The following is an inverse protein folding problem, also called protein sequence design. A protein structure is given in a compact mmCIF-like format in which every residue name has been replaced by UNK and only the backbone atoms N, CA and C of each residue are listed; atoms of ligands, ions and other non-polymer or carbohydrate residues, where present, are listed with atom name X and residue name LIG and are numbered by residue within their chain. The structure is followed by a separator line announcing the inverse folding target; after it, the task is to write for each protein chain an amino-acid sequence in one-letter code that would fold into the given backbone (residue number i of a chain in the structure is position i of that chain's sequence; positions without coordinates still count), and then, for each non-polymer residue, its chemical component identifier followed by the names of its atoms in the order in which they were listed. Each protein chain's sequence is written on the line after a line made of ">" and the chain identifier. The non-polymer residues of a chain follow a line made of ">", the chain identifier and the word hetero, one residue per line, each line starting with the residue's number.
data_IF_124835356495
#
_entry.id   IF_124835356495
#
_cell.length_a   1.000
_cell.length_b   1.000
_cell.length_c   1.000
_cell.angle_alpha   90.00
_cell.angle_beta   90.00
_cell.angle_gamma   90.00
#
_symmetry.space_group_name_H-M   'P 1'
#
loop_
_entity.id
_entity.type
_entity.pdbx_description
1 polymer ?
#
# COMPACT_ATOMS: atom_id res chain seq x y z
N UNK A 1 -59.92 -1.12 -10.73
CA UNK A 1 -59.68 -0.71 -9.26
C UNK A 1 -58.42 -1.76 -9.25
N UNK A 2 -57.23 -1.07 -9.46
CA UNK A 2 -55.95 -1.89 -9.24
C UNK A 2 -55.78 -2.56 -7.59
N UNK A 3 -55.12 -3.67 -8.10
CA UNK A 3 -54.59 -4.67 -6.62
C UNK A 3 -53.48 -3.90 -6.28
N UNK A 4 -53.46 -3.99 -4.45
CA UNK A 4 -51.96 -3.17 -4.45
C UNK A 4 -50.89 -3.98 -4.62
N UNK A 5 -50.05 -3.25 -4.91
CA UNK A 5 -49.01 -3.63 -4.38
C UNK A 5 -48.22 -4.49 -3.41
N UNK A 6 -48.19 -5.45 -3.12
CA UNK A 6 -47.76 -5.97 -1.87
C UNK A 6 -46.36 -5.82 -1.79
N UNK A 7 -45.45 -5.21 -1.25
CA UNK A 7 -44.15 -5.05 -1.63
C UNK A 7 -43.97 -5.86 -0.42
N UNK A 8 -43.26 -7.29 -0.76
CA UNK A 8 -42.66 -8.22 0.17
C UNK A 8 -41.50 -7.68 0.72
N UNK A 9 -41.39 -7.57 1.57
CA UNK A 9 -40.34 -7.04 2.40
C UNK A 9 -39.42 -8.37 2.32
N UNK A 10 -38.10 -8.31 1.37
CA UNK A 10 -36.88 -9.58 1.76
C UNK A 10 -36.43 -9.58 2.67
N UNK A 11 -36.87 -10.14 3.51
CA UNK A 11 -36.04 -10.50 5.27
C UNK A 11 -34.79 -10.35 4.76
N UNK A 12 -33.79 -9.30 5.39
CA UNK A 12 -32.93 -8.99 5.54
C UNK A 12 -31.86 -10.62 6.36
N UNK A 13 -31.25 -10.59 5.13
CA UNK A 13 -30.36 -11.69 4.86
C UNK A 13 -29.61 -11.48 6.36
N UNK A 14 -29.45 -12.26 7.35
CA UNK A 14 -28.67 -11.84 8.63
C UNK A 14 -27.38 -12.14 7.97
N UNK A 15 -26.20 -11.06 7.87
CA UNK A 15 -24.67 -11.37 7.58
C UNK A 15 -24.04 -11.92 8.79
N UNK A 16 -23.74 -13.48 7.86
CA UNK A 16 -22.80 -13.96 9.41
C UNK A 16 -22.19 -12.72 10.43
N UNK A 17 -21.41 -13.17 11.76
CA UNK A 17 -21.18 -11.87 12.07
C UNK A 17 -19.30 -12.41 11.50
N UNK A 18 -18.86 -11.30 11.55
CA UNK A 18 -17.22 -10.73 11.45
C UNK A 18 -16.78 -11.49 12.40
N UNK A 19 -15.26 -12.50 11.42
CA UNK A 19 -15.08 -13.61 12.10
C UNK A 19 -13.41 -13.11 12.14
N UNK A 20 -13.19 -11.68 11.88
CA UNK A 20 -11.80 -10.88 12.09
C UNK A 20 -11.85 -9.84 12.07
N UNK A 21 -10.53 -9.41 12.65
CA UNK A 21 -10.48 -7.46 12.30
C UNK A 21 -10.04 -6.92 11.53
N UNK A 22 -10.39 -5.76 10.72
CA UNK A 22 -10.02 -5.27 9.60
C UNK A 22 -9.10 -4.02 10.13
N UNK A 23 -7.72 -4.22 9.65
CA UNK A 23 -6.67 -3.48 9.93
C UNK A 23 -6.18 -3.05 9.11
N UNK A 24 -5.63 -1.85 8.84
CA UNK A 24 -4.91 -0.61 8.09
C UNK A 24 -4.38 0.15 8.36
N UNK A 25 -3.56 0.30 8.06
CA UNK A 25 -2.04 1.84 8.39
C UNK A 25 -1.94 2.44 6.99
N UNK A 26 -1.88 3.63 7.31
CA UNK A 26 -1.66 5.07 6.64
C UNK A 26 -0.11 4.39 6.00
N UNK A 27 0.37 4.27 4.99
CA UNK A 27 1.35 4.71 4.15
C UNK A 27 1.35 5.88 2.92
N UNK A 28 2.22 6.93 3.69
CA UNK A 28 1.73 8.09 2.98
C UNK A 28 0.77 8.41 2.74
N UNK A 29 -0.23 8.71 1.31
CA UNK A 29 -1.96 9.06 1.53
C UNK A 29 -2.65 7.76 1.25
N UNK A 30 -1.74 6.63 1.24
CA UNK A 30 -2.38 5.65 0.99
C UNK A 30 -3.02 4.73 1.94
N UNK A 31 -4.27 4.17 2.25
CA UNK A 31 -4.54 3.27 3.07
C UNK A 31 -4.25 1.78 2.78
N UNK A 32 -2.79 1.17 3.24
CA UNK A 32 -2.59 -0.23 3.22
C UNK A 32 -3.18 -0.98 4.19
N UNK A 33 -4.01 -2.37 3.64
CA UNK A 33 -4.61 -3.36 4.62
C UNK A 33 -3.53 -4.22 4.41
N UNK A 34 -3.01 -4.40 5.81
CA UNK A 34 -2.15 -5.22 6.83
C UNK A 34 -3.09 -6.54 7.62
N UNK A 35 -2.36 -7.04 8.18
CA UNK A 35 -2.30 -8.05 9.52
C UNK A 35 -2.14 -7.37 10.65
N UNK A 36 -2.41 -7.75 11.57
CA UNK A 36 -1.84 -8.06 12.91
C UNK A 36 -1.25 -9.05 13.66
N UNK A 37 -0.25 -8.95 14.31
CA UNK A 37 0.11 -10.75 14.84
C UNK A 37 0.20 -10.04 16.37
N UNK A 38 0.00 -8.90 17.03
CA UNK A 38 -0.36 -8.95 18.38
C UNK A 38 -1.36 -7.45 18.34
N UNK A 39 -2.00 -7.47 19.21
CA UNK A 39 -2.96 -5.83 19.35
C UNK A 39 -3.53 -5.74 21.28
N UNK A 40 -3.10 -4.50 21.81
CA UNK A 40 -3.47 -4.33 22.71
C UNK A 40 -4.52 -2.78 22.79
N UNK A 41 -4.27 -1.96 23.85
CA UNK A 41 -4.73 -0.50 24.04
C UNK A 41 -3.55 0.12 24.19
N UNK A 42 -2.35 -0.42 23.80
CA UNK A 42 -1.08 0.20 23.83
C UNK A 42 -0.09 0.44 22.75
N UNK A 43 -0.69 -0.78 21.96
CA UNK A 43 -0.12 -1.02 20.86
C UNK A 43 -0.46 -1.92 20.16
N UNK A 44 0.08 -2.31 18.48
CA UNK A 44 -0.22 -3.15 17.82
C UNK A 44 1.33 -3.74 17.07
N UNK A 45 1.43 -5.20 16.76
CA UNK A 45 2.14 -5.38 16.16
C UNK A 45 1.79 -5.85 14.21
N UNK A 46 1.94 -4.74 13.94
CA UNK A 46 1.48 -4.80 12.38
C UNK A 46 2.35 -5.88 11.27
N UNK A 47 2.01 -6.34 10.66
CA UNK A 47 2.64 -7.45 9.43
C UNK A 47 2.20 -6.86 8.32
N UNK A 48 3.62 -6.53 7.50
CA UNK A 48 3.47 -5.48 6.24
C UNK A 48 5.43 -6.11 5.47
N UNK A 49 4.68 -6.32 3.85
CA UNK A 49 6.61 -5.87 3.61
C UNK A 49 6.87 -4.32 3.42
N UNK A 50 6.53 -3.52 3.62
CA UNK A 50 6.54 -2.15 3.39
C UNK A 50 6.63 -1.19 4.68
N UNK A 51 7.51 -1.93 5.71
CA UNK A 51 7.04 -1.06 6.93
C UNK A 51 7.65 0.49 7.52
N UNK A 52 6.62 1.55 7.83
CA UNK A 52 7.10 2.75 8.25
C UNK A 52 8.42 2.71 9.01
N UNK A 53 9.23 3.55 8.94
CA UNK A 53 10.77 3.88 9.50
C UNK A 53 10.54 3.72 11.13
N UNK A 54 11.93 3.15 12.25
CA UNK A 54 11.71 3.86 13.56
C UNK A 54 11.65 5.04 13.76
N UNK A 55 10.65 5.24 14.74
CA UNK A 55 10.57 6.79 15.07
C UNK A 55 9.43 7.54 14.05
N UNK A 56 8.73 7.01 12.92
CA UNK A 56 7.69 7.36 12.04
C UNK A 56 6.68 7.08 13.14
N UNK A 57 5.74 8.45 12.79
CA UNK A 57 4.65 8.40 13.58
C UNK A 57 3.33 7.65 12.47
N UNK A 58 2.70 6.79 12.65
CA UNK A 58 1.73 6.11 12.16
C UNK A 58 0.20 6.43 12.72
N UNK A 59 -0.35 6.69 11.36
CA UNK A 59 -2.07 5.98 11.70
C UNK A 59 -2.61 4.43 11.31
N UNK A 60 -3.15 3.89 12.30
CA UNK A 60 -3.66 2.61 11.96
C UNK A 60 -5.13 2.92 12.88
N UNK A 61 -5.29 2.20 11.12
CA UNK A 61 -7.26 2.00 11.46
C UNK A 61 -7.48 0.90 11.81
N UNK A 62 -8.23 0.23 12.99
CA UNK A 62 -8.93 -0.96 13.60
C UNK A 62 -10.27 -0.82 13.78
N UNK A 63 -10.46 -1.48 12.77
CA UNK A 63 -12.38 -1.85 12.59
C UNK A 63 -12.85 -3.35 13.14
N UNK A 64 -13.71 -3.40 13.82
CA UNK A 64 -14.86 -5.12 14.21
C UNK A 64 -16.11 -4.75 14.09
N UNK A 65 -17.11 -5.57 13.35
CA UNK A 65 -18.62 -5.09 13.33
C UNK A 65 -19.00 -3.92 13.22
N UNK A 66 -18.50 -3.17 12.39
CA UNK A 66 -19.19 -1.96 12.55
C UNK A 66 -18.41 -0.76 13.17
N UNK A 67 -17.37 -1.05 14.51
CA UNK A 67 -16.98 -0.62 14.99
C UNK A 67 -16.06 0.10 14.28
N UNK A 68 -15.23 1.79 14.12
CA UNK A 68 -13.46 1.29 13.72
C UNK A 68 -13.18 2.47 14.72
N UNK A 69 -11.86 2.32 14.85
CA UNK A 69 -10.65 3.23 15.81
C UNK A 69 -9.58 3.90 15.26
N UNK A 70 -9.47 5.35 14.52
CA UNK A 70 -8.43 5.59 14.16
C UNK A 70 -7.28 6.22 14.98
N UNK A 71 -6.00 5.66 15.01
CA UNK A 71 -5.35 5.67 16.78
C UNK A 71 -3.84 6.00 15.95
N UNK A 72 -3.38 7.59 16.16
CA UNK A 72 -2.47 7.47 15.85
C UNK A 72 -1.15 6.91 16.44
N UNK A 73 0.32 6.16 16.35
CA UNK A 73 1.38 6.08 17.37
C UNK A 73 2.66 5.89 16.80
N UNK A 74 3.45 5.87 17.27
CA UNK A 74 4.73 6.07 16.92
C UNK A 74 5.59 4.23 16.91
N UNK A 75 6.07 4.22 15.29
CA UNK A 75 6.86 2.75 15.32
C UNK A 75 8.32 3.07 16.15
N UNK A 76 8.39 1.65 16.99
CA UNK A 76 9.56 1.49 18.16
C UNK A 76 9.96 0.07 17.70
N UNK A 77 9.35 -0.81 16.69
CA UNK A 77 10.48 -1.66 16.36
C UNK A 77 9.99 -1.91 14.66
N UNK A 78 10.65 -2.24 14.11
CA UNK A 78 10.76 -2.62 12.75
C UNK A 78 11.54 -3.91 12.12
N UNK A 79 10.37 -5.00 11.62
CA UNK A 79 11.25 -5.82 11.13
C UNK A 79 11.33 -6.31 9.58
N UNK A 80 12.67 -5.69 9.26
CA UNK A 80 12.94 -6.23 7.58
C UNK A 80 12.61 -7.23 7.25
N UNK A 81 12.38 -7.10 5.54
CA UNK A 81 12.16 -7.77 4.95
C UNK A 81 13.48 -9.38 4.96
N UNK A 82 14.58 -8.40 5.67
CA UNK A 82 15.34 -9.81 5.66
C UNK A 82 15.57 -10.65 6.88
N UNK A 83 15.06 -9.68 8.19
CA UNK A 83 14.76 -10.41 9.69
C UNK A 83 13.19 -11.25 9.43
N UNK A 84 12.65 -10.94 7.84
CA UNK A 84 11.29 -12.08 8.58
C UNK A 84 11.85 -13.41 7.43
N UNK A 85 12.94 -13.88 7.20
CA UNK A 85 13.38 -14.80 6.90
C UNK A 85 13.36 -15.74 8.11
N UNK A 86 13.70 -15.45 8.95
CA UNK A 86 13.81 -15.57 10.69
C UNK A 86 13.27 -15.92 11.23
N UNK A 87 12.02 -14.45 11.02
CA UNK A 87 11.14 -14.72 12.29
C UNK A 87 9.72 -14.69 11.78
N UNK A 88 9.69 -15.22 10.78
CA UNK A 88 8.46 -15.66 9.54
C UNK A 88 7.76 -14.52 9.31
N UNK A 89 8.11 -13.43 9.61
CA UNK A 89 7.15 -12.47 9.00
C UNK A 89 7.69 -10.29 8.94
N UNK A 90 7.53 -9.73 8.08
CA UNK A 90 8.06 -8.57 7.83
C UNK A 90 7.10 -7.65 8.60
N UNK A 91 7.22 -6.36 9.12
CA UNK A 91 6.21 -5.70 9.73
C UNK A 91 6.64 -4.55 10.87
N UNK A 92 5.90 -3.81 11.52
CA UNK A 92 6.40 -2.94 12.58
C UNK A 92 5.40 -2.97 13.80
N UNK A 93 6.28 -2.78 14.75
CA UNK A 93 5.42 -2.52 16.36
C UNK A 93 5.29 -1.09 16.20
N UNK A 94 3.79 -0.71 16.97
CA UNK A 94 3.51 0.71 16.63
C UNK A 94 2.99 0.98 18.65
N UNK A 95 3.43 2.46 18.95
CA UNK A 95 2.99 2.51 20.45
C UNK A 95 2.13 3.24 20.40
N UNK A 96 0.79 3.23 20.72
CA UNK A 96 -0.04 3.95 21.32
C UNK A 96 -0.09 5.32 22.67
N UNK A 97 -0.59 6.33 21.37
CA UNK A 97 -0.15 7.02 23.59
C UNK A 97 -1.32 6.61 24.62
N UNK A 98 -0.58 6.92 25.52
CA UNK A 98 -1.43 6.44 26.94
C UNK A 98 -2.30 6.92 27.50
N UNK A 99 -2.58 8.07 26.88
CA UNK A 99 -3.54 9.51 27.58
C UNK A 99 -5.32 9.08 26.98
N UNK A 100 -6.02 9.25 28.11
CA UNK A 100 -7.21 9.44 27.77
C UNK A 100 -7.31 10.73 26.47
N UNK A 101 -7.93 9.81 25.54
CA UNK A 101 -8.60 10.66 24.05
C UNK A 101 -9.50 10.02 23.87
N UNK A 102 -10.52 10.70 23.01
CA UNK A 102 -11.46 9.88 21.72
C UNK A 102 -11.46 9.15 21.06
N UNK A 103 -9.79 8.76 20.26
CA UNK A 103 -9.74 7.40 19.64
C UNK A 103 -8.80 6.61 20.37
N UNK A 104 -8.42 6.88 21.48
CA UNK A 104 -8.17 5.62 22.56
C UNK A 104 -9.70 4.68 23.16
N UNK A 105 -10.58 5.38 23.51
CA UNK A 105 -11.61 4.60 23.98
C UNK A 105 -12.50 4.35 22.97
N UNK A 106 -12.63 4.81 21.55
CA UNK A 106 -12.88 3.70 20.45
C UNK A 106 -12.03 2.82 20.47
N UNK A 107 -10.66 2.67 20.27
CA UNK A 107 -9.88 1.71 20.29
C UNK A 107 -10.18 0.18 21.32
N UNK A 108 -10.57 0.79 22.74
CA UNK A 108 -11.05 0.24 24.18
C UNK A 108 -12.52 -0.77 23.15
N UNK A 109 -13.43 -0.18 22.64
CA UNK A 109 -14.83 -0.52 22.27
C UNK A 109 -14.54 -1.50 21.10
N UNK A 110 -13.50 -1.33 20.15
CA UNK A 110 -13.36 -2.22 18.87
C UNK A 110 -12.86 -3.66 19.71
N UNK A 111 -11.70 -3.41 20.87
CA UNK A 111 -11.27 -4.43 21.20
C UNK A 111 -12.32 -5.41 21.88
N UNK A 112 -13.13 -4.67 22.75
CA UNK A 112 -13.98 -5.30 23.58
C UNK A 112 -15.28 -6.07 22.85
N UNK A 113 -15.46 -5.38 21.87
CA UNK A 113 -16.36 -5.87 21.15
C UNK A 113 -15.86 -7.53 20.38
N UNK A 114 -14.36 -7.16 20.06
CA UNK A 114 -13.69 -8.28 19.28
C UNK A 114 -13.77 -9.81 20.32
N UNK A 115 -13.30 -9.02 21.76
CA UNK A 115 -13.32 -9.81 22.69
C UNK A 115 -14.55 -10.72 22.57
N UNK A 116 -15.91 -9.96 23.18
CA UNK A 116 -17.05 -10.39 23.70
C UNK A 116 -17.61 -11.84 21.67
N UNK A 117 -17.14 -11.35 20.68
CA UNK A 117 -17.24 -12.17 19.79
C UNK A 117 -15.76 -13.47 19.74
N UNK A 118 -15.27 -13.39 20.62
CA UNK A 118 -14.54 -14.68 20.84
C UNK A 118 -13.32 -14.67 19.61
N UNK A 119 -13.26 -13.32 18.69
CA UNK A 119 -12.30 -12.95 18.37
C UNK A 119 -10.38 -13.21 18.75
N UNK A 120 -10.02 -13.97 18.44
CA UNK A 120 -8.89 -14.60 18.62
C UNK A 120 -7.82 -13.81 17.50
N UNK A 121 -6.38 -12.87 18.01
CA UNK A 121 -5.71 -12.41 17.15
C UNK A 121 -4.92 -13.86 16.71
N UNK A 122 -5.32 -14.63 15.41
CA UNK A 122 -3.91 -15.50 14.71
C UNK A 122 -2.96 -14.89 13.92
N UNK A 123 -1.60 -15.02 14.38
CA UNK A 123 -0.61 -15.09 13.58
C UNK A 123 -1.30 -15.41 12.46
N UNK A 124 -0.40 -14.66 11.18
CA UNK A 124 -0.88 -15.02 9.67
C UNK A 124 -0.41 -16.30 9.25
N UNK A 125 -0.64 -17.09 8.57
CA UNK A 125 0.19 -18.12 8.10
C UNK A 125 1.43 -17.58 7.15
N UNK A 126 3.03 -18.35 7.56
CA UNK A 126 3.88 -18.40 7.15
C UNK A 126 3.95 -17.69 5.63
N UNK A 127 4.39 -17.54 5.40
CA UNK A 127 4.16 -16.89 3.64
C UNK A 127 5.99 -17.67 3.52
N UNK A 128 6.14 -18.02 2.11
CA UNK A 128 7.41 -18.75 1.64
C UNK A 128 7.84 -17.13 0.80
N UNK A 129 7.19 -16.26 0.89
CA UNK A 129 7.31 -14.89 0.15
C UNK A 129 7.05 -14.08 0.22
N UNK A 130 8.42 -12.50 0.99
CA UNK A 130 7.63 -11.31 0.86
C UNK A 130 6.50 -10.61 -0.19
N UNK A 131 5.57 -10.01 0.17
CA UNK A 131 4.61 -9.49 -1.05
C UNK A 131 5.00 -7.71 -0.92
N UNK A 132 5.16 -7.01 -2.18
CA UNK A 132 5.29 -6.00 -1.89
C UNK A 132 4.56 -4.89 -2.37
N UNK A 133 3.79 -4.18 -1.71
CA UNK A 133 2.12 -3.35 -1.97
C UNK A 133 3.21 -2.45 -3.34
N UNK A 134 2.21 -2.33 -4.41
CA UNK A 134 2.21 -1.71 -5.99
C UNK A 134 1.65 -1.49 -6.52
N UNK A 135 1.09 -0.72 -7.24
CA UNK A 135 -0.36 -0.65 -8.57
C UNK A 135 0.12 -0.31 -9.99
N UNK A 136 0.73 -2.24 -10.01
CA UNK A 136 2.05 -2.17 -11.32
C UNK A 136 0.77 -2.48 -12.65
N UNK A 137 0.75 -2.22 -13.48
CA UNK A 137 0.15 -3.15 -14.93
C UNK A 137 0.54 -4.35 -15.31
N UNK A 138 -0.35 -5.38 -15.57
CA UNK A 138 -0.17 -6.40 -15.52
C UNK A 138 -0.81 -6.63 -17.09
N UNK A 139 -0.72 -7.60 -18.27
CA UNK A 139 -1.61 -8.02 -18.89
C UNK A 139 -1.45 -9.88 -18.78
N UNK A 140 -3.14 -10.06 -19.06
CA UNK A 140 -3.27 -11.63 -18.78
C UNK A 140 -3.77 -12.01 -19.93
N UNK A 141 -3.50 -13.13 -20.61
CA UNK A 141 -3.84 -14.01 -21.35
C UNK A 141 -4.67 -15.48 -20.58
N UNK A 142 -5.93 -15.79 -21.42
CA UNK A 142 -6.31 -16.89 -20.82
C UNK A 142 -6.93 -17.36 -21.76
N UNK A 143 -7.44 -19.02 -22.08
CA UNK A 143 -8.61 -19.85 -22.98
C UNK A 143 -9.03 -18.79 -24.28
N UNK A 144 -9.82 -17.79 -23.04
CA UNK A 144 -11.31 -16.93 -23.59
C UNK A 144 -10.79 -15.74 -24.23
N UNK A 145 -9.90 -14.79 -23.87
CA UNK A 145 -9.64 -13.54 -24.00
C UNK A 145 -8.36 -13.10 -23.27
N UNK A 146 -7.35 -12.08 -23.65
CA UNK A 146 -6.77 -11.19 -23.05
C UNK A 146 -7.20 -9.82 -22.64
N UNK A 147 -6.64 -9.45 -21.12
CA UNK A 147 -7.07 -8.74 -20.26
C UNK A 147 -6.28 -8.15 -19.80
N UNK A 148 -6.22 -6.56 -19.54
CA UNK A 148 -5.44 -5.75 -18.84
C UNK A 148 -5.98 -5.64 -17.17
N UNK A 149 -5.09 -5.67 -16.31
CA UNK A 149 -5.33 -5.35 -14.71
C UNK A 149 -3.98 -4.75 -14.21
N UNK A 150 -4.77 -4.12 -12.95
CA UNK A 150 -3.09 -3.91 -11.84
C UNK A 150 -2.74 -5.12 -10.87
N UNK A 151 -1.80 -5.15 -10.78
CA UNK A 151 -1.16 -5.75 -9.55
C UNK A 151 -1.27 -4.93 -8.26
N UNK A 152 -1.62 -5.56 -7.09
CA UNK A 152 -1.97 -4.46 -6.26
C UNK A 152 -0.88 -5.30 -5.25
N UNK A 153 -0.05 -6.26 -4.92
CA UNK A 153 1.14 -6.24 -4.53
C UNK A 153 1.71 -7.52 -5.55
N UNK A 154 3.12 -7.54 -5.43
CA UNK A 154 4.13 -8.47 -6.04
C UNK A 154 4.83 -8.80 -5.20
N UNK A 155 5.45 -10.52 -5.03
CA UNK A 155 6.40 -11.46 -4.75
C UNK A 155 6.91 -11.95 -5.60
N UNK A 156 8.37 -12.90 -4.90
CA UNK A 156 8.89 -13.89 -6.02
C UNK A 156 8.23 -15.06 -6.50
N UNK A 157 6.88 -14.98 -5.88
CA UNK A 157 6.36 -16.34 -6.33
C UNK A 157 4.93 -15.66 -7.03
N UNK A 158 4.33 -14.63 -6.92
CA UNK A 158 3.20 -14.29 -7.01
C UNK A 158 2.62 -13.13 -7.15
N UNK A 159 1.70 -12.40 -7.54
CA UNK A 159 1.09 -11.33 -7.19
C UNK A 159 -0.46 -11.08 -7.37
N UNK A 160 -0.95 -10.23 -6.41
CA UNK A 160 -2.58 -10.49 -6.41
C UNK A 160 -2.84 -8.77 -7.36
N UNK A 161 -3.86 -9.47 -8.30
CA UNK A 161 -4.39 -8.19 -9.15
C UNK A 161 -5.83 -7.83 -8.12
N UNK A 162 -6.10 -6.50 -8.38
CA UNK A 162 -7.40 -6.29 -8.34
C UNK A 162 -8.53 -6.29 -9.53
N UNK A 163 -9.29 -7.10 -9.87
CA UNK A 163 -10.56 -7.53 -11.06
C UNK A 163 -12.13 -7.66 -10.43
N UNK A 164 -12.71 -6.89 -11.45
CA UNK A 164 -14.16 -7.64 -11.20
C UNK A 164 -14.54 -9.13 -12.06
N UNK A 165 -13.21 -9.65 -13.24
CA UNK A 165 -13.66 -10.85 -13.76
C UNK A 165 -13.40 -11.86 -13.24
N UNK A 166 -14.17 -12.37 -13.08
CA UNK A 166 -14.47 -13.98 -12.30
C UNK A 166 -13.53 -14.92 -13.44
N UNK A 167 -12.47 -15.45 -12.31
CA UNK A 167 -11.41 -16.49 -12.71
C UNK A 167 -11.03 -17.39 -11.65
N UNK A 168 -12.15 -18.68 -12.10
CA UNK A 168 -11.79 -19.43 -11.48
C UNK A 168 -10.32 -20.14 -10.83
N UNK A 169 -10.48 -20.56 -9.33
CA UNK A 169 -9.32 -21.38 -8.78
C UNK A 169 -8.85 -22.48 -9.78
N UNK A 170 -7.90 -22.88 -9.66
CA UNK A 170 -6.72 -23.72 -10.56
C UNK A 170 -6.46 -23.20 -11.85
N UNK A 171 -7.55 -22.08 -12.61
CA UNK A 171 -6.93 -21.56 -14.13
C UNK A 171 -5.72 -21.26 -14.17
N UNK A 172 -5.34 -21.86 -14.75
CA UNK A 172 -3.73 -21.34 -15.56
C UNK A 172 -3.66 -19.86 -16.55
N UNK A 173 -3.28 -19.10 -16.61
CA UNK A 173 -2.78 -17.80 -17.48
C UNK A 173 -1.65 -17.34 -18.35
N UNK A 174 -1.23 -17.38 -19.21
CA UNK A 174 -0.16 -16.51 -19.36
C UNK A 174 -0.44 -14.88 -18.69
N UNK A 175 1.04 -14.38 -18.49
CA UNK A 175 0.68 -12.92 -18.47
C UNK A 175 2.14 -11.97 -18.60
N UNK A 176 1.93 -10.97 -18.60
CA UNK A 176 3.00 -9.57 -19.70
C UNK A 176 2.86 -8.89 -18.43
N UNK A 177 3.98 -8.65 -17.64
CA UNK A 177 4.19 -7.88 -16.67
C UNK A 177 5.49 -6.59 -17.44
N UNK A 178 5.24 -4.64 -17.34
CA UNK A 178 6.15 -4.59 -18.34
C UNK A 178 6.84 -4.02 -16.96
N UNK A 179 8.49 -4.33 -16.94
CA UNK A 179 9.19 -3.65 -15.39
C UNK A 179 9.04 -2.33 -15.40
N UNK A 180 9.58 -1.54 -16.57
CA UNK A 180 9.79 -0.17 -15.92
C UNK A 180 10.14 0.52 -17.65
N UNK A 181 10.23 1.55 -17.78
CA UNK A 181 10.25 2.15 -19.16
C UNK A 181 11.27 1.84 -19.97
N UNK A 182 10.84 1.49 -21.40
CA UNK A 182 11.45 0.68 -22.23
C UNK A 182 11.96 -0.63 -21.97
N UNK A 183 11.78 -1.06 -21.08
CA UNK A 183 12.06 -2.39 -20.51
C UNK A 183 11.20 -3.83 -20.97
N UNK A 184 11.65 -4.82 -21.61
CA UNK A 184 10.94 -5.57 -22.18
C UNK A 184 10.01 -6.14 -21.01
N UNK A 185 8.91 -6.67 -21.31
CA UNK A 185 8.11 -7.31 -20.49
C UNK A 185 8.15 -8.52 -19.17
N UNK A 186 8.42 -8.80 -18.39
CA UNK A 186 8.33 -10.19 -18.16
C UNK A 186 7.17 -10.77 -18.62
N UNK A 187 7.59 -12.37 -18.81
CA UNK A 187 6.40 -12.94 -19.11
C UNK A 187 6.58 -14.24 -18.49
N UNK A 188 5.16 -14.83 -18.09
CA UNK A 188 5.10 -16.18 -17.78
C UNK A 188 3.91 -16.87 -17.44
N UNK A 189 3.40 -17.72 -16.50
CA UNK A 189 2.24 -18.28 -16.45
C UNK A 189 1.88 -18.36 -14.78
N UNK A 190 0.80 -18.38 -14.77
CA UNK A 190 0.80 -17.80 -13.65
C UNK A 190 -0.76 -19.03 -13.33
N UNK A 191 -0.72 -19.57 -12.01
CA UNK A 191 -2.20 -20.01 -11.94
C UNK A 191 -3.22 -19.45 -10.43
N UNK A 192 -4.74 -19.54 -10.55
CA UNK A 192 -5.37 -18.76 -9.70
C UNK A 192 -4.96 -20.01 -8.40
N UNK A 193 -4.49 -19.11 -7.33
CA UNK A 193 -3.98 -20.02 -6.03
C UNK A 193 -6.07 -18.94 -5.38
N UNK A 194 -6.13 -18.42 -5.09
CA UNK A 194 -7.27 -17.58 -4.49
C UNK A 194 -8.24 -16.76 -5.19
N UNK A 195 -9.53 -16.49 -4.75
CA UNK A 195 -10.61 -15.90 -5.52
C UNK A 195 -10.71 -14.87 -4.01
N UNK A 196 -10.83 -13.38 -3.97
CA UNK A 196 -11.18 -12.64 -2.82
C UNK A 196 -12.20 -11.96 -3.58
N UNK A 197 -13.81 -12.24 -2.93
CA UNK A 197 -15.17 -11.32 -3.51
C UNK A 197 -15.18 -9.68 -3.06
N UNK A 198 -16.15 -9.53 -3.67
CA UNK A 198 -16.76 -7.80 -3.73
C UNK A 198 -16.85 -7.69 -2.28
N UNK A 199 -17.15 -8.68 -1.28
CA UNK A 199 -17.80 -8.29 -0.41
C UNK A 199 -16.81 -7.91 1.09
N UNK A 200 -15.51 -7.89 0.58
CA UNK A 200 -13.94 -7.64 1.09
C UNK A 200 -13.79 -6.11 0.75
N UNK A 201 -14.43 -5.01 -0.19
CA UNK A 201 -14.15 -3.77 -0.56
C UNK A 201 -14.95 -3.10 0.13
N UNK A 202 -16.12 -3.27 1.07
CA UNK A 202 -16.38 -2.93 2.24
C UNK A 202 -15.51 -3.01 3.72
N UNK A 203 -14.53 -3.49 3.39
CA UNK A 203 -13.20 -3.44 4.23
C UNK A 203 -12.27 -2.46 3.76
N UNK A 204 -12.46 -2.01 2.56
CA UNK A 204 -11.78 -1.16 2.07
C UNK A 204 -10.02 -2.05 0.95
N UNK A 205 -10.54 -3.43 1.20
CA UNK A 205 -9.77 -4.29 0.37
C UNK A 205 -10.32 -4.45 -0.88
N UNK A 206 -9.28 -3.99 -2.15
CA UNK A 206 -10.34 -4.62 -3.48
C UNK A 206 -10.34 -6.03 -3.58
N UNK A 207 -11.41 -6.07 -4.38
CA UNK A 207 -11.79 -7.83 -4.57
C UNK A 207 -10.82 -8.28 -5.79
N UNK A 208 -10.49 -9.58 -5.51
CA UNK A 208 -9.15 -9.81 -7.11
C UNK A 208 -9.03 -11.25 -6.95
N UNK A 209 -7.37 -11.37 -7.45
CA UNK A 209 -7.43 -12.81 -7.42
C UNK A 209 -5.72 -12.71 -7.29
N UNK A 210 -5.92 -13.72 -6.41
CA UNK A 210 -4.24 -14.38 -6.23
C UNK A 210 -3.86 -15.50 -6.86
N UNK A 211 -2.52 -14.53 -7.65
CA UNK A 211 -1.75 -15.57 -8.33
C UNK A 211 -0.42 -16.73 -8.23
N UNK A 212 -0.25 -17.45 -8.49
CA UNK A 212 0.80 -18.20 -8.40
C UNK A 212 1.34 -18.36 -9.63
N UNK A 213 2.54 -17.94 -9.92
CA UNK A 213 3.74 -18.06 -10.95
C UNK A 213 3.90 -19.54 -11.08
N UNK A 214 3.84 -20.72 -11.89
CA UNK A 214 3.92 -21.78 -11.97
C UNK A 214 5.05 -21.91 -13.18
N UNK A 215 5.28 -20.88 -14.01
CA UNK A 215 6.53 -21.23 -14.87
C UNK A 215 7.18 -19.70 -15.45
N UNK A 216 8.17 -19.79 -15.54
CA UNK A 216 8.88 -18.02 -16.08
C UNK A 216 10.35 -18.66 -16.33
N UNK A 217 10.60 -18.30 -17.61
CA UNK A 217 12.31 -19.09 -17.65
C UNK A 217 13.09 -18.05 -17.03
N UNK A 218 14.66 -18.67 -17.26
CA UNK A 218 15.97 -18.03 -16.85
C UNK A 218 16.04 -16.24 -16.92
N UNK A 219 15.84 -16.17 -17.96
CA UNK A 219 16.07 -14.58 -18.49
C UNK A 219 14.85 -13.94 -17.92
N UNK A 220 13.55 -14.49 -18.15
CA UNK A 220 12.53 -13.74 -17.33
C UNK A 220 12.72 -13.92 -15.61
N UNK A 221 12.74 -14.66 -15.23
CA UNK A 221 12.90 -14.73 -13.82
C UNK A 221 14.37 -14.21 -13.14
N UNK A 222 14.83 -14.02 -14.34
CA UNK A 222 16.15 -12.64 -13.54
C UNK A 222 15.88 -11.34 -13.52
N UNK A 223 15.38 -10.89 -14.72
CA UNK A 223 14.47 -9.70 -14.40
C UNK A 223 13.16 -9.58 -13.83
N UNK A 224 12.64 -10.37 -13.39
CA UNK A 224 12.08 -10.35 -12.37
C UNK A 224 12.05 -10.05 -11.26
N UNK A 225 13.35 -10.65 -10.43
CA UNK A 225 13.97 -10.49 -9.66
C UNK A 225 15.00 -9.27 -9.07
N UNK A 226 15.38 -9.23 -10.39
CA UNK A 226 15.68 -7.39 -10.77
C UNK A 226 14.35 -6.26 -9.92
N UNK A 227 13.43 -6.64 -10.75
CA UNK A 227 12.31 -5.88 -10.53
C UNK A 227 11.59 -5.80 -9.44
N UNK A 228 11.65 -6.80 -8.76
CA UNK A 228 11.42 -6.67 -6.96
C UNK A 228 12.42 -6.44 -6.32
N UNK A 229 13.72 -6.32 -6.36
CA UNK A 229 14.90 -5.63 -5.84
C UNK A 229 14.31 -4.42 -5.89
N UNK A 230 14.17 -3.28 -6.82
CA UNK A 230 13.61 -1.88 -7.46
C UNK A 230 12.39 -1.81 -5.89
N UNK A 231 11.28 -2.57 -6.56
CA UNK A 231 10.01 -2.17 -5.85
C UNK A 231 10.18 -2.31 -4.54
N UNK A 232 10.95 -3.34 -3.84
CA UNK A 232 11.09 -3.60 -2.65
C UNK A 232 12.37 -2.00 -1.96
N UNK A 233 13.33 -1.51 -2.52
CA UNK A 233 14.01 -0.63 -2.53
C UNK A 233 13.14 1.01 -2.40
N UNK A 234 12.19 1.07 -3.33
CA UNK A 234 11.00 1.97 -3.40
C UNK A 234 10.05 1.85 -2.55
N UNK A 235 9.76 0.47 -1.79
CA UNK A 235 8.86 0.20 -0.08
C UNK A 235 9.36 1.13 1.15
N UNK A 236 10.43 0.86 0.80
CA UNK A 236 11.68 1.57 1.72
C UNK A 236 12.19 3.23 1.77
N UNK A 237 11.33 3.98 0.57
CA UNK A 237 11.88 5.34 0.63
C UNK A 237 10.40 5.79 0.53
N UNK A 238 10.41 7.20 1.12
CA UNK A 238 9.62 8.31 1.31
C UNK A 238 9.68 9.31 0.60
N UNK A 239 8.88 9.95 -0.41
CA UNK A 239 8.28 11.12 -0.98
C UNK A 239 7.83 11.97 -0.39
N UNK A 240 7.88 13.37 -0.43
CA UNK A 240 7.16 14.62 -0.71
C UNK A 240 6.99 15.24 -1.72
N UNK A 241 5.75 15.15 -2.45
CA UNK A 241 5.64 15.67 -3.86
C UNK A 241 4.83 17.35 -4.22
N UNK A 242 5.07 18.28 -4.17
CA UNK A 242 4.81 19.38 -4.35
C UNK A 242 4.40 19.79 -5.82
N UNK A 243 3.17 20.11 -5.81
CA UNK A 243 2.65 20.22 -6.94
C UNK A 243 1.58 21.03 -7.57
N UNK A 244 1.08 21.37 -8.62
CA UNK A 244 -0.50 21.94 -8.90
C UNK A 244 -1.39 21.54 -8.53
N UNK A 245 -2.94 21.54 -7.99
CA UNK A 245 -3.63 20.54 -8.29
C UNK A 245 -4.05 20.03 -9.21
N UNK A 246 -3.90 19.98 -10.28
CA UNK A 246 -3.93 19.25 -11.59
C UNK A 246 -2.92 18.36 -11.83
N UNK A 247 -2.11 18.16 -11.53
CA UNK A 247 -0.46 17.45 -11.81
C UNK A 247 -0.57 16.81 -10.41
N UNK A 248 -1.09 16.74 -9.31
CA UNK A 248 -0.87 16.06 -8.00
C UNK A 248 -0.85 14.74 -7.79
N UNK A 249 -2.18 15.00 -8.43
CA UNK A 249 -2.80 13.38 -8.33
C UNK A 249 -2.10 12.25 -9.10
N UNK A 250 -1.78 12.77 -10.57
CA UNK A 250 -1.19 12.19 -11.30
C UNK A 250 0.44 11.63 -10.96
N UNK A 251 0.85 12.73 -10.03
CA UNK A 251 2.45 12.52 -9.65
C UNK A 251 2.62 11.43 -7.97
N UNK A 252 1.19 11.79 -7.44
CA UNK A 252 0.96 10.92 -6.55
C UNK A 252 0.45 9.54 -6.76
N UNK A 253 0.01 9.51 -7.75
CA UNK A 253 -0.35 8.15 -7.86
C UNK A 253 0.63 7.19 -8.30
N UNK A 254 1.15 8.13 -9.85
CA UNK A 254 2.32 7.10 -10.70
C UNK A 254 3.75 6.74 -9.93
N UNK A 255 4.04 7.59 -8.48
CA UNK A 255 5.41 7.23 -7.65
C UNK A 255 4.61 6.25 -6.76
N UNK A 256 3.35 6.58 -5.91
CA UNK A 256 2.49 5.43 -5.37
C UNK A 256 2.55 4.62 -5.87
N UNK A 257 2.12 4.10 -6.78
CA UNK A 257 1.87 3.23 -7.86
C UNK A 257 3.01 2.06 -8.02
N UNK A 258 3.66 3.18 -7.22
CA UNK A 258 6.06 2.59 -7.98
C UNK A 258 6.52 1.67 -6.66
N UNK A 259 5.47 1.79 -5.48
CA UNK A 259 6.06 1.27 -4.60
C UNK A 259 6.38 2.66 -3.20
N UNK A 260 6.61 3.54 -3.79
CA UNK A 260 6.84 4.98 -2.85
C UNK A 260 6.35 5.01 -1.78
N UNK A 261 6.26 5.63 -0.47
CA UNK A 261 5.80 6.42 0.62
C UNK A 261 5.60 7.41 0.10
N UNK A 262 4.20 7.84 -0.64
CA UNK A 262 4.33 9.06 -0.87
C UNK A 262 3.18 10.08 -0.22
N UNK A 263 3.60 11.85 -0.09
CA UNK A 263 3.28 12.15 1.01
C UNK A 263 3.04 13.71 0.26
N UNK A 264 1.79 14.20 0.16
CA UNK A 264 1.68 15.34 -1.06
C UNK A 264 0.95 17.30 -0.40
N UNK A 265 1.39 17.77 -1.43
CA UNK A 265 0.27 18.97 -1.04
C UNK A 265 0.93 20.24 -2.18
N UNK A 266 -0.08 20.71 -2.73
CA UNK A 266 -0.46 21.57 -3.27
C UNK A 266 -0.01 23.67 -2.90
N UNK A 267 0.50 23.41 -1.79
CA UNK A 267 0.88 24.41 -1.07
C UNK A 267 1.65 24.36 -0.61
N UNK A 268 3.37 25.34 -0.59
CA UNK A 268 4.33 25.59 -0.29
C UNK A 268 4.28 25.24 1.56
N UNK A 269 2.95 25.86 1.87
CA UNK A 269 3.01 26.14 3.71
C UNK A 269 2.70 24.60 4.04
N UNK A 270 1.98 24.07 3.26
CA UNK A 270 1.68 22.83 3.46
C UNK A 270 2.80 21.80 3.99
N UNK A 271 3.70 21.74 2.76
CA UNK A 271 5.03 21.14 2.37
C UNK A 271 6.27 21.04 3.19
N UNK A 272 6.34 22.18 3.88
CA UNK A 272 6.62 22.87 4.70
C UNK A 272 6.46 21.84 6.07
N UNK A 273 5.12 21.99 6.75
CA UNK A 273 4.46 21.28 7.72
C UNK A 273 4.94 19.89 7.64
N UNK A 274 4.42 19.31 6.40
CA UNK A 274 4.62 17.65 6.29
C UNK A 274 6.08 17.65 6.35
N UNK A 275 7.73 18.37 6.25
CA UNK A 275 8.62 17.91 6.59
C UNK A 275 9.49 18.40 7.69
N UNK A 276 8.61 19.24 8.26
CA UNK A 276 8.53 19.32 9.95
C UNK A 276 8.26 18.30 10.69
N UNK A 277 7.16 18.12 10.75
CA UNK A 277 6.25 17.66 11.70
C UNK A 277 6.52 15.96 11.67
N UNK A 278 7.64 15.71 11.06
CA UNK A 278 8.03 14.51 10.81
C UNK A 278 9.65 14.24 11.71
N UNK A 279 9.59 13.74 12.73
CA UNK A 279 10.90 13.05 13.11
C UNK A 279 11.53 12.73 12.17
N UNK A 280 11.67 11.85 11.36
CA UNK A 280 12.27 11.38 9.92
C UNK A 280 11.65 12.29 8.91
N UNK A 281 12.76 12.98 8.18
CA UNK A 281 12.19 13.79 7.11
C UNK A 281 12.29 12.55 5.68
N UNK A 282 11.52 13.31 4.93
CA UNK A 282 11.45 12.57 3.45
C UNK A 282 12.85 11.90 2.64
N UNK A 283 13.14 11.12 2.12
CA UNK A 283 14.30 10.69 1.44
C UNK A 283 14.67 12.02 0.06
N UNK A 284 13.68 12.00 -0.36
CA UNK A 284 13.41 12.96 -1.66
C UNK A 284 12.14 13.90 -1.52
N UNK A 285 12.31 14.80 -2.05
CA UNK A 285 11.20 16.53 -2.66
C UNK A 285 11.58 16.47 -4.11
N UNK A 286 10.05 15.88 -4.80
CA UNK A 286 9.75 16.09 -5.85
C UNK A 286 8.79 17.32 -6.02
N UNK A 287 9.29 18.25 -7.03
CA UNK A 287 8.26 19.53 -6.85
C UNK A 287 8.05 19.86 -8.34
N UNK A 288 7.11 20.00 -8.53
CA UNK A 288 6.94 20.70 -9.96
C UNK A 288 6.93 21.81 -10.45
N UNK A 289 7.53 22.15 -11.62
CA UNK A 289 7.72 23.28 -12.14
C UNK A 289 6.69 24.26 -12.02
N UNK A 290 5.39 23.87 -12.52
CA UNK A 290 4.95 24.83 -12.52
C UNK A 290 3.97 25.43 -11.04
N UNK A 291 4.24 25.03 -9.58
CA UNK A 291 4.00 24.80 -8.43
C UNK A 291 5.03 25.89 -8.38
N UNK A 292 6.65 26.33 -8.65
CA UNK A 292 7.69 26.99 -8.17
C UNK A 292 6.98 28.37 -8.88
N UNK A 293 7.05 28.42 -10.12
CA UNK A 293 6.52 29.66 -10.64
C UNK A 293 5.28 29.88 -10.21
N UNK A 294 4.16 29.30 -9.58
CA UNK A 294 3.12 29.90 -9.59
C UNK A 294 2.56 30.89 -8.07
N UNK A 295 4.02 30.37 -6.87
CA UNK A 295 3.96 30.73 -5.71
C UNK A 295 5.33 31.88 -5.99
N UNK A 296 6.13 32.04 -6.75
CA UNK A 296 7.39 32.78 -6.76
C UNK A 296 8.16 32.47 -6.00
N UNK A 297 8.10 30.89 -5.32
CA UNK A 297 8.86 30.19 -4.05
C UNK A 297 10.42 29.42 -4.40
N UNK A 298 10.31 29.65 -5.46
CA UNK A 298 11.50 29.21 -6.48
C UNK A 298 13.00 29.67 -5.86
N UNK A 299 13.24 28.54 -5.14
CA UNK A 299 14.71 28.52 -4.38
C UNK A 299 14.53 28.63 -2.81
N UNK A 300 13.19 29.04 -2.17
CA UNK A 300 12.80 29.03 -0.73
C UNK A 300 12.58 27.29 -0.53
N UNK A 301 11.79 26.99 -1.10
CA UNK A 301 12.02 25.18 -0.92
C UNK A 301 12.89 24.55 -0.66
N UNK A 302 13.93 24.47 -1.97
CA UNK A 302 14.89 24.32 -1.86
C UNK A 302 16.11 24.41 -0.39
N UNK A 303 15.80 25.75 -0.17
CA UNK A 303 16.84 26.03 1.14
C UNK A 303 15.95 25.34 2.38
N UNK A 304 14.52 25.45 2.32
CA UNK A 304 14.29 24.51 3.80
C UNK A 304 14.84 23.23 3.79
N UNK A 305 14.46 22.13 2.63
CA UNK A 305 14.65 20.80 2.18
C UNK A 305 16.20 20.79 2.58
N UNK A 306 17.02 21.40 1.91
CA UNK A 306 18.62 21.72 2.28
C UNK A 306 18.52 21.46 3.20
N UNK A 307 18.23 22.57 4.59
CA UNK A 307 18.22 22.91 5.77
C UNK A 307 18.07 21.29 6.40
N UNK A 308 17.17 20.48 6.48
CA UNK A 308 16.33 18.93 7.01
C UNK A 308 17.60 18.18 6.07
N UNK A 309 18.64 18.02 5.07
CA UNK A 309 18.94 17.01 4.66
C UNK A 309 18.18 16.38 3.04
N UNK A 310 17.19 17.02 2.53
CA UNK A 310 16.12 16.60 1.78
C UNK A 310 16.73 16.73 0.57
N UNK A 311 16.83 16.01 -0.40
CA UNK A 311 16.85 15.95 -1.40
C UNK A 311 16.16 16.61 -2.13
N UNK A 312 16.35 17.67 -3.14
CA UNK A 312 14.80 18.17 -4.09
C UNK A 312 15.16 18.08 -5.39
N UNK A 313 14.34 17.07 -6.12
CA UNK A 313 14.14 17.12 -7.32
C UNK A 313 13.29 18.25 -8.17
N UNK A 314 13.28 18.83 -9.22
CA UNK A 314 12.07 19.79 -9.75
C UNK A 314 11.94 19.12 -11.03
N UNK A 315 10.48 18.45 -11.42
CA UNK A 315 10.06 17.97 -12.13
C UNK A 315 9.31 18.99 -13.34
N UNK A 316 9.02 18.62 -14.36
CA UNK A 316 8.57 18.67 -15.70
C UNK A 316 8.05 17.98 -16.28
N UNK A 317 7.00 17.31 -16.71
CA UNK A 317 6.48 16.39 -17.48
C UNK A 317 5.75 15.30 -16.83
N UNK A 318 5.87 14.33 -17.95
CA UNK A 318 5.80 12.80 -16.93
C UNK A 318 5.99 12.31 -15.83
N UNK A 319 5.04 11.87 -15.26
CA UNK A 319 5.63 10.91 -14.21
C UNK A 319 6.43 9.59 -14.21
N UNK A 320 6.53 9.08 -15.52
CA UNK A 320 7.53 7.45 -15.64
C UNK A 320 8.78 8.77 -15.46
N UNK A 321 9.03 9.78 -15.92
CA UNK A 321 10.18 10.41 -16.15
C UNK A 321 10.47 10.82 -14.09
N UNK A 322 9.80 11.80 -13.87
CA UNK A 322 9.86 11.67 -12.13
C UNK A 322 10.27 10.72 -11.83
N UNK A 323 9.77 9.11 -11.75
CA UNK A 323 9.76 7.73 -11.52
C UNK A 323 11.80 7.23 -11.52
N UNK A 324 12.08 7.73 -13.04
CA UNK A 324 13.04 7.52 -13.10
C UNK A 324 14.00 8.37 -12.44
N UNK A 325 13.96 9.94 -12.42
CA UNK A 325 14.86 10.65 -11.77
C UNK A 325 15.14 10.04 -10.48
N UNK A 326 13.48 9.69 -9.50
CA UNK A 326 13.92 9.72 -8.16
C UNK A 326 14.35 8.50 -7.93
N UNK A 327 14.34 7.26 -8.67
CA UNK A 327 15.13 6.06 -8.66
C UNK A 327 16.66 6.62 -8.88
N UNK A 328 17.14 7.25 -9.56
CA UNK A 328 18.31 7.32 -9.83
C UNK A 328 18.97 8.35 -8.87
N UNK A 329 17.93 9.46 -8.00
CA UNK A 329 18.61 10.05 -7.27
C UNK A 329 18.46 9.39 -5.89
N UNK A 330 17.93 8.17 -5.69
CA UNK A 330 17.81 7.79 -4.30
C UNK A 330 18.40 6.08 -4.31
N UNK A 331 19.53 5.64 -5.10
CA UNK A 331 19.90 4.69 -5.93
C UNK A 331 19.57 3.45 -6.18
N UNK A 332 17.98 3.53 -6.10
CA UNK A 332 17.02 2.16 -6.33
C UNK A 332 17.30 1.65 -7.73
N UNK A 333 18.03 1.34 -8.58
CA UNK A 333 18.95 1.03 -9.54
C UNK A 333 19.94 0.15 -9.09
N UNK A 334 20.87 0.34 -8.16
CA UNK A 334 21.94 -0.06 -7.71
C UNK A 334 21.72 -1.16 -6.58
N UNK A 335 22.68 -2.55 -7.10
CA UNK A 335 21.99 -3.80 -6.73
C UNK A 335 21.69 -4.02 -5.34
#
# INVERSE_FOLDING_TARGET
>A
SEPPDVIVDAGAIEEPPPTSLDIRFLRGCDWVPARVRALSVRGAYVVTSAPPRLGDAVHVSIGFAGKTALVRGTVYHVTSAEDALSTGASGFAVRFPEYACPPRQRLIEVLLAARHAGVTVRPPPNRTSVRFPVRWPVQLAGAMAAFRAAAHDVSSGGFFIATERAIDVGTEVQFAVPLDVNEVPVEGRARVARVQGSEVAARGIPGGVGMQIVAMDGVHRAAWDQFLGRVRRRSEKRILVGATPERLDSLVTGLGSAGYAVTAGSDPGVLMRLAELDPNPPDAAVIDVELEQRHAASGWLEQVFAARQVQCLTVQGDVIKARAMVDELLLVDQP
#
